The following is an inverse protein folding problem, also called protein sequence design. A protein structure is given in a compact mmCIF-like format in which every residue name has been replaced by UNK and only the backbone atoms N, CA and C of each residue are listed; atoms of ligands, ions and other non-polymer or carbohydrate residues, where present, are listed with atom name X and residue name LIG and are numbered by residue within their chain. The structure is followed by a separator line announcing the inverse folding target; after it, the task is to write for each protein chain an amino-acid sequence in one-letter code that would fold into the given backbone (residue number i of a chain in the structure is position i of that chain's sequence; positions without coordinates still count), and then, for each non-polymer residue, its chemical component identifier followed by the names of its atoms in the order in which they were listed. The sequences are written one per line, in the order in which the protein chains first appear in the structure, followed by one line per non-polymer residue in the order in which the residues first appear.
data_IF_487945967683
#
_entry.id   IF_487945967683
#
_cell.length_a   1.000
_cell.length_b   1.000
_cell.length_c   1.000
_cell.angle_alpha   90.00
_cell.angle_beta   90.00
_cell.angle_gamma   90.00
#
_symmetry.space_group_name_H-M   'P 1'
#
loop_
_entity.id
_entity.type
_entity.pdbx_description
1 polymer ?
#
# COMPACT_ATOMS: atom_id res chain seq x y z
N UNK A 1 -12.05 7.59 -76.64
CA UNK A 1 -12.50 5.74 -76.76
C UNK A 1 -14.01 6.10 -77.03
N UNK A 2 -14.51 5.00 -77.52
CA UNK A 2 -15.84 4.70 -77.66
C UNK A 2 -16.80 5.44 -76.14
N UNK A 3 -17.98 6.67 -76.55
CA UNK A 3 -18.77 6.16 -77.39
C UNK A 3 -20.13 5.65 -77.26
N UNK A 4 -21.51 6.38 -77.09
CA UNK A 4 -22.43 5.90 -76.57
C UNK A 4 -23.10 4.75 -76.61
N UNK A 5 -24.62 4.78 -75.87
CA UNK A 5 -25.83 4.00 -75.82
C UNK A 5 -26.01 2.68 -76.28
N UNK A 6 -27.05 1.57 -75.67
CA UNK A 6 -28.32 1.10 -76.33
C UNK A 6 -28.75 0.67 -75.19
N UNK A 7 -30.02 0.37 -75.04
CA UNK A 7 -30.75 -0.64 -74.27
C UNK A 7 -30.70 -2.17 -74.46
N UNK A 8 -31.11 -2.77 -73.91
CA UNK A 8 -31.53 -4.26 -73.86
C UNK A 8 -32.33 -4.20 -72.74
N UNK A 9 -33.91 -4.73 -72.44
CA UNK A 9 -34.85 -5.31 -71.72
C UNK A 9 -34.25 -6.43 -71.93
N UNK A 10 -35.00 -7.42 -70.88
CA UNK A 10 -35.78 -8.94 -70.81
C UNK A 10 -36.41 -8.77 -69.66
N UNK A 11 -37.19 -9.63 -70.24
CA UNK A 11 -38.42 -9.94 -68.57
C UNK A 11 -39.09 -10.94 -68.27
N UNK A 12 -40.44 -10.99 -67.39
CA UNK A 12 -40.63 -11.95 -67.04
C UNK A 12 -40.27 -12.87 -65.53
N UNK A 13 -40.70 -13.28 -64.30
CA UNK A 13 -41.76 -12.62 -63.70
C UNK A 13 -41.86 -12.45 -62.29
N UNK A 14 -43.10 -12.57 -61.21
CA UNK A 14 -44.44 -12.19 -61.58
C UNK A 14 -45.04 -11.40 -60.66
N UNK A 15 -46.04 -11.04 -61.42
CA UNK A 15 -47.23 -10.02 -60.41
C UNK A 15 -47.22 -9.71 -59.00
N UNK A 16 -47.55 -8.69 -58.97
CA UNK A 16 -47.52 -7.57 -57.47
C UNK A 16 -49.51 -7.49 -57.37
N UNK A 17 -49.58 -7.37 -55.81
CA UNK A 17 -50.92 -7.31 -55.93
C UNK A 17 -50.87 -6.38 -54.04
N UNK A 18 -51.32 -5.21 -54.10
CA UNK A 18 -51.59 -4.32 -52.57
C UNK A 18 -52.94 -3.75 -52.88
N UNK A 19 -53.84 -3.36 -52.14
CA UNK A 19 -53.98 -2.19 -51.48
C UNK A 19 -53.94 -1.84 -49.90
N UNK A 20 -53.83 -1.08 -49.53
CA UNK A 20 -54.58 0.17 -49.23
C UNK A 20 -55.76 -0.20 -48.55
N UNK A 21 -56.01 0.84 -47.43
CA UNK A 21 -56.75 1.16 -46.37
C UNK A 21 -57.21 2.69 -46.48
N UNK A 22 -58.44 3.21 -46.57
CA UNK A 22 -58.57 4.83 -46.55
C UNK A 22 -59.95 4.74 -45.84
N UNK A 23 -60.31 5.68 -45.45
CA UNK A 23 -61.38 6.62 -44.87
C UNK A 23 -62.96 6.02 -45.82
N UNK A 24 -63.92 5.67 -45.21
CA UNK A 24 -65.42 6.75 -45.33
C UNK A 24 -66.22 6.02 -44.08
N UNK A 25 -66.49 7.18 -43.13
CA UNK A 25 -67.78 8.00 -43.46
C UNK A 25 -69.45 6.97 -43.60
N UNK A 26 -70.00 7.43 -42.32
CA UNK A 26 -71.63 7.21 -42.27
C UNK A 26 -72.45 7.75 -43.16
N UNK A 27 -72.86 7.46 -43.69
CA UNK A 27 -74.59 8.02 -44.66
C UNK A 27 -75.42 7.12 -43.94
N UNK A 28 -77.00 7.97 -44.32
CA UNK A 28 -78.18 7.30 -43.37
C UNK A 28 -79.16 7.03 -44.63
N UNK A 29 -80.41 6.30 -44.15
CA UNK A 29 -81.75 5.86 -44.50
C UNK A 29 -81.54 4.47 -46.23
N UNK A 30 -82.47 3.52 -46.31
CA UNK A 30 -83.51 3.55 -46.47
C UNK A 30 -84.83 2.34 -45.80
N UNK A 31 -85.88 2.26 -46.49
CA UNK A 31 -86.90 1.99 -45.88
C UNK A 31 -87.65 0.66 -45.98
N UNK A 32 -88.17 -0.53 -44.80
CA UNK A 32 -89.12 -1.33 -44.84
C UNK A 32 -90.16 -1.61 -45.07
N UNK A 33 -90.75 -2.51 -45.71
CA UNK A 33 -92.01 -2.33 -46.40
C UNK A 33 -93.38 -3.42 -45.20
N UNK A 34 -94.69 -2.71 -45.23
CA UNK A 34 -95.81 -3.30 -44.54
C UNK A 34 -96.50 -4.77 -44.92
N UNK A 35 -96.67 -5.87 -44.34
CA UNK A 35 -97.64 -6.60 -45.10
C UNK A 35 -97.53 -7.41 -43.86
N UNK A 36 -98.93 -7.81 -42.48
CA UNK A 36 -100.33 -7.54 -43.11
C UNK A 36 -101.61 -8.48 -43.42
N UNK A 37 -102.17 -8.73 -41.61
CA UNK A 37 -103.52 -9.07 -41.08
C UNK A 37 -103.41 -10.84 -41.19
N UNK A 38 -104.39 -10.93 -40.13
CA UNK A 38 -105.43 -11.14 -39.41
C UNK A 38 -105.74 -12.06 -38.39
N UNK A 39 -106.19 -11.69 -36.89
CA UNK A 39 -106.79 -12.29 -35.96
C UNK A 39 -106.87 -13.08 -35.06
N UNK A 40 -107.62 -13.37 -33.85
CA UNK A 40 -107.46 -14.08 -32.60
C UNK A 40 -108.66 -15.36 -32.94
N UNK A 41 -109.07 -16.10 -31.67
CA UNK A 41 -108.67 -16.78 -30.29
C UNK A 41 -108.40 -18.04 -30.17
N UNK A 42 -108.36 -17.94 -28.51
CA UNK A 42 -109.07 -19.18 -27.64
C UNK A 42 -107.53 -20.43 -27.50
N UNK A 43 -106.70 -20.43 -26.38
CA UNK A 43 -107.30 -21.18 -25.40
C UNK A 43 -106.17 -20.45 -24.85
N UNK A 44 -106.81 -20.12 -23.11
CA UNK A 44 -106.05 -19.43 -21.78
C UNK A 44 -106.33 -20.84 -20.59
N UNK A 45 -105.47 -21.57 -20.18
CA UNK A 45 -105.81 -22.04 -18.83
C UNK A 45 -104.53 -22.98 -18.48
N UNK A 46 -104.17 -23.63 -19.41
CA UNK A 46 -102.66 -24.39 -19.22
C UNK A 46 -101.54 -23.69 -18.58
N UNK A 47 -101.41 -22.71 -19.72
CA UNK A 47 -100.25 -21.40 -19.54
C UNK A 47 -99.55 -21.07 -18.40
N UNK A 48 -100.82 -20.68 -17.23
CA UNK A 48 -100.49 -19.98 -16.01
C UNK A 48 -99.41 -20.89 -15.30
N UNK A 49 -99.98 -22.30 -14.87
CA UNK A 49 -99.06 -22.61 -13.85
C UNK A 49 -97.64 -23.65 -14.18
N UNK A 50 -97.29 -23.59 -15.38
CA UNK A 50 -95.37 -23.30 -16.31
C UNK A 50 -95.32 -21.70 -15.54
N UNK A 51 -95.51 -20.87 -16.39
CA UNK A 51 -95.39 -19.59 -16.31
C UNK A 51 -94.71 -19.44 -14.55
N UNK A 52 -95.70 -19.50 -13.82
CA UNK A 52 -95.78 -19.36 -12.37
C UNK A 52 -94.92 -19.81 -11.57
N UNK A 53 -94.32 -21.11 -12.41
CA UNK A 53 -93.24 -22.02 -11.70
C UNK A 53 -91.68 -21.32 -12.50
N UNK A 54 -92.05 -21.09 -13.45
CA UNK A 54 -90.54 -20.40 -14.59
C UNK A 54 -90.69 -19.17 -13.94
N UNK A 55 -91.52 -18.30 -12.90
CA UNK A 55 -90.89 -16.68 -12.37
C UNK A 55 -90.67 -17.15 -10.98
N UNK A 56 -91.01 -18.11 -10.32
CA UNK A 56 -90.63 -18.46 -8.97
C UNK A 56 -88.55 -18.82 -9.24
N UNK A 57 -88.54 -19.44 -9.91
CA UNK A 57 -87.20 -20.02 -10.05
C UNK A 57 -86.31 -19.05 -10.47
N UNK A 58 -87.27 -17.92 -11.24
CA UNK A 58 -85.63 -16.93 -11.46
C UNK A 58 -85.79 -15.92 -9.92
N UNK A 59 -86.45 -15.78 -9.17
CA UNK A 59 -86.22 -14.94 -8.01
C UNK A 59 -85.41 -15.50 -6.92
N UNK A 60 -84.76 -17.29 -7.14
CA UNK A 60 -83.89 -18.08 -6.59
C UNK A 60 -82.20 -17.64 -6.52
N UNK A 61 -81.98 -17.33 -8.08
CA UNK A 61 -81.05 -16.98 -8.07
C UNK A 61 -80.44 -15.82 -7.62
N UNK A 62 -79.43 -15.70 -6.17
CA UNK A 62 -78.85 -14.36 -5.47
C UNK A 62 -78.57 -13.74 -6.64
N UNK A 63 -78.63 -12.13 -6.92
CA UNK A 63 -78.32 -11.24 -7.58
C UNK A 63 -76.97 -11.45 -7.35
N UNK A 64 -76.20 -11.44 -8.65
CA UNK A 64 -74.88 -11.74 -9.15
C UNK A 64 -74.63 -9.78 -8.63
N UNK A 65 -74.03 -9.49 -7.79
CA UNK A 65 -74.00 -8.86 -6.66
C UNK A 65 -72.53 -8.47 -7.64
N UNK A 66 -72.31 -7.41 -8.33
CA UNK A 66 -70.57 -7.07 -8.36
C UNK A 66 -69.82 -6.56 -7.50
N UNK A 67 -69.04 -8.05 -6.91
CA UNK A 67 -68.38 -7.64 -5.81
C UNK A 67 -67.37 -6.98 -6.44
N UNK A 68 -67.32 -5.32 -6.20
CA UNK A 68 -65.85 -4.85 -6.62
C UNK A 68 -65.13 -5.21 -5.42
N UNK A 69 -63.94 -5.96 -6.33
CA UNK A 69 -63.01 -6.67 -6.00
C UNK A 69 -62.09 -5.55 -5.47
N UNK A 70 -62.31 -4.54 -4.96
CA UNK A 70 -60.91 -3.66 -4.65
C UNK A 70 -59.50 -4.29 -4.26
N UNK A 71 -58.44 -5.09 -4.97
CA UNK A 71 -57.77 -5.20 -4.69
C UNK A 71 -56.84 -4.16 -4.24
N UNK A 72 -56.64 -4.21 -3.00
CA UNK A 72 -55.50 -3.27 -2.20
C UNK A 72 -54.30 -3.83 -2.61
N UNK A 73 -53.34 -3.45 -3.33
CA UNK A 73 -52.05 -3.78 -3.47
C UNK A 73 -51.66 -5.12 -5.04
N UNK A 74 -51.17 -5.04 -5.36
CA UNK A 74 -50.27 -5.94 -6.76
C UNK A 74 -49.19 -6.73 -5.94
N UNK A 75 -49.15 -7.51 -6.20
CA UNK A 75 -47.65 -8.49 -5.77
C UNK A 75 -46.65 -9.09 -6.76
N UNK A 76 -45.88 -9.23 -7.36
CA UNK A 76 -45.52 -9.52 -8.49
C UNK A 76 -44.00 -10.61 -7.73
N UNK A 77 -44.81 -12.12 -7.24
CA UNK A 77 -43.91 -12.93 -6.70
C UNK A 77 -44.15 -14.30 -6.99
N UNK A 78 -43.02 -15.38 -6.69
CA UNK A 78 -43.68 -17.17 -7.82
C UNK A 78 -44.35 -17.57 -7.01
N UNK A 79 -44.27 -16.85 -4.96
CA UNK A 79 -44.97 -17.66 -3.83
C UNK A 79 -46.17 -17.81 -3.94
N UNK A 80 -47.07 -16.59 -5.02
CA UNK A 80 -48.44 -16.19 -4.08
C UNK A 80 -48.56 -15.83 -2.86
N UNK A 81 -47.84 -14.89 -2.34
CA UNK A 81 -47.55 -14.31 -1.22
C UNK A 81 -48.42 -13.14 -1.40
N UNK A 82 -49.12 -12.40 -0.52
CA UNK A 82 -50.08 -11.18 -0.28
C UNK A 82 -48.57 -10.30 -1.14
N UNK A 83 -49.19 -9.00 -1.16
CA UNK A 83 -48.55 -7.80 -0.95
C UNK A 83 -48.25 -7.12 0.34
N UNK A 84 -46.98 -6.08 0.91
CA UNK A 84 -47.13 -5.65 2.37
C UNK A 84 -48.01 -4.99 2.27
N UNK A 85 -48.63 -4.91 3.50
CA UNK A 85 -49.99 -4.12 3.52
C UNK A 85 -49.47 -2.38 3.53
N UNK A 86 -48.12 -1.77 3.49
CA UNK A 86 -47.59 -0.54 3.60
C UNK A 86 -47.62 -0.11 1.88
N UNK A 87 -47.66 -1.71 0.82
CA UNK A 87 -47.55 -1.22 -0.40
C UNK A 87 -48.56 -1.31 -1.60
N UNK A 88 -48.81 -0.45 -2.78
CA UNK A 88 -49.50 -0.90 -3.52
C UNK A 88 -48.84 -1.39 -4.82
N UNK A 89 -47.44 -1.75 -5.02
CA UNK A 89 -47.00 -2.76 -5.86
C UNK A 89 -45.86 -2.96 -4.84
N UNK A 90 -46.03 -4.89 -4.60
CA UNK A 90 -44.54 -5.58 -4.13
C UNK A 90 -44.07 -6.65 -5.51
N UNK A 91 -43.10 -6.55 -5.24
CA UNK A 91 -42.41 -7.49 -6.22
C UNK A 91 -41.26 -8.12 -5.59
N UNK A 92 -41.41 -9.51 -5.24
CA UNK A 92 -40.73 -10.37 -5.00
C UNK A 92 -39.95 -11.35 -5.72
N UNK A 93 -38.39 -11.38 -5.85
CA UNK A 93 -37.67 -12.56 -6.55
C UNK A 93 -36.15 -12.55 -6.22
N UNK A 94 -35.94 -13.48 -6.24
CA UNK A 94 -34.08 -13.88 -6.18
C UNK A 94 -33.28 -13.91 -7.04
N UNK A 95 -33.99 -13.69 -8.33
CA UNK A 95 -33.02 -13.69 -10.26
C UNK A 95 -34.03 -12.89 -10.84
N UNK A 96 -34.40 -11.69 -9.89
CA UNK A 96 -35.21 -10.80 -11.59
C UNK A 96 -34.91 -9.55 -10.63
N UNK A 97 -35.43 -7.95 -11.18
CA UNK A 97 -35.53 -6.76 -10.99
C UNK A 97 -36.18 -6.21 -11.95
N UNK A 98 -36.21 -4.43 -11.20
CA UNK A 98 -37.47 -3.78 -11.91
C UNK A 98 -36.80 -2.96 -13.04
N UNK A 99 -37.24 -3.51 -14.42
CA UNK A 99 -36.94 -1.95 -15.04
C UNK A 99 -38.21 -0.99 -15.04
N UNK A 100 -37.46 0.02 -14.40
CA UNK A 100 -38.00 1.18 -14.32
C UNK A 100 -38.15 1.93 -15.73
N UNK A 101 -38.83 3.04 -16.44
CA UNK A 101 -38.47 3.85 -17.17
C UNK A 101 -37.64 4.66 -18.16
N UNK A 102 -36.57 3.74 -19.01
CA UNK A 102 -35.77 4.48 -19.48
C UNK A 102 -35.68 5.39 -20.64
N UNK A 103 -34.93 6.45 -20.24
CA UNK A 103 -35.48 7.40 -21.36
C UNK A 103 -33.99 8.83 -21.65
N UNK A 104 -33.72 9.35 -22.64
CA UNK A 104 -32.68 10.49 -22.54
C UNK A 104 -32.89 11.59 -21.89
N UNK A 105 -32.03 12.37 -21.88
CA UNK A 105 -32.71 13.69 -20.88
C UNK A 105 -33.74 14.86 -21.79
N UNK A 106 -33.57 14.40 -22.96
CA UNK A 106 -34.44 15.23 -23.81
C UNK A 106 -36.26 14.56 -23.91
N UNK A 107 -36.16 13.32 -23.74
CA UNK A 107 -37.01 12.63 -23.73
C UNK A 107 -37.45 12.82 -22.27
N UNK A 108 -37.12 12.68 -21.15
CA UNK A 108 -37.51 13.53 -19.92
C UNK A 108 -37.85 14.75 -19.61
N UNK A 109 -37.46 15.71 -20.08
CA UNK A 109 -37.80 16.93 -20.12
C UNK A 109 -38.95 17.25 -21.13
N UNK A 110 -39.27 16.22 -21.65
CA UNK A 110 -40.76 16.45 -22.46
C UNK A 110 -41.74 15.39 -21.92
N UNK A 111 -41.79 15.17 -20.45
CA UNK A 111 -42.42 14.91 -19.57
C UNK A 111 -43.40 16.17 -19.12
N UNK A 112 -44.58 16.32 -19.77
CA UNK A 112 -45.31 17.32 -19.03
C UNK A 112 -45.80 17.11 -17.65
N UNK A 113 -45.73 17.66 -16.61
CA UNK A 113 -46.41 18.09 -15.60
C UNK A 113 -45.66 16.54 -14.35
N UNK A 114 -44.56 16.31 -14.79
CA UNK A 114 -44.56 15.18 -13.93
C UNK A 114 -44.56 14.84 -12.50
N UNK A 115 -45.29 14.21 -11.93
CA UNK A 115 -45.59 13.97 -10.72
C UNK A 115 -44.47 13.85 -9.70
N UNK A 116 -44.82 14.61 -8.51
CA UNK A 116 -43.87 14.34 -6.94
C UNK A 116 -43.69 12.59 -6.85
N UNK A 117 -42.00 12.38 -6.83
CA UNK A 117 -41.34 11.28 -6.82
C UNK A 117 -41.85 10.12 -7.83
N UNK A 118 -41.62 10.97 -9.18
CA UNK A 118 -42.06 10.54 -10.76
C UNK A 118 -40.15 9.75 -10.50
N UNK A 119 -40.02 8.59 -10.83
CA UNK A 119 -39.17 7.62 -11.42
C UNK A 119 -38.37 7.10 -12.37
N UNK A 120 -37.62 7.42 -13.26
CA UNK A 120 -37.26 7.25 -14.31
C UNK A 120 -35.52 6.92 -14.35
N UNK A 121 -34.75 6.35 -15.00
CA UNK A 121 -33.33 6.14 -15.27
C UNK A 121 -33.13 6.44 -16.54
N UNK A 122 -32.40 7.95 -16.23
CA UNK A 122 -31.87 8.38 -17.68
C UNK A 122 -30.75 7.96 -18.09
N UNK A 123 -30.72 7.85 -19.44
CA UNK A 123 -29.75 7.11 -20.52
C UNK A 123 -28.44 8.21 -20.96
N UNK A 124 -28.63 9.83 -20.68
CA UNK A 124 -28.17 10.45 -21.18
C UNK A 124 -27.13 10.86 -19.85
N UNK A 125 -27.81 10.99 -18.59
CA UNK A 125 -26.46 11.00 -17.58
C UNK A 125 -26.35 9.54 -16.63
N UNK A 126 -27.04 8.83 -17.33
CA UNK A 126 -26.07 7.26 -16.68
C UNK A 126 -26.78 7.15 -15.16
N UNK A 127 -28.41 8.01 -14.82
CA UNK A 127 -28.18 7.50 -13.16
C UNK A 127 -30.24 7.41 -13.66
N UNK A 128 -30.25 6.83 -12.12
CA UNK A 128 -31.39 6.94 -11.42
C UNK A 128 -32.11 8.53 -10.95
N UNK A 129 -33.12 8.84 -11.43
CA UNK A 129 -33.51 10.19 -11.32
C UNK A 129 -35.30 10.34 -10.33
N UNK A 130 -35.63 11.06 -9.47
CA UNK A 130 -36.75 11.14 -9.04
C UNK A 130 -37.09 12.74 -9.52
N UNK A 131 -38.52 13.31 -10.16
CA UNK A 131 -38.49 14.36 -10.09
C UNK A 131 -39.73 15.14 -8.72
N UNK A 132 -38.84 15.74 -8.44
CA UNK A 132 -39.16 16.66 -6.90
C UNK A 132 -40.24 18.14 -7.66
N UNK A 133 -41.44 17.67 -7.44
CA UNK A 133 -42.80 18.64 -8.39
C UNK A 133 -42.41 20.18 -7.06
N UNK A 134 -42.36 19.97 -5.70
CA UNK A 134 -42.16 21.05 -5.24
C UNK A 134 -40.84 22.27 -5.60
N UNK A 135 -39.93 21.71 -6.44
CA UNK A 135 -39.53 22.68 -6.62
C UNK A 135 -39.09 22.72 -8.40
N UNK A 136 -39.40 21.85 -8.85
CA UNK A 136 -39.47 21.55 -10.14
C UNK A 136 -38.44 21.02 -10.51
N UNK A 137 -38.07 20.74 -9.90
CA UNK A 137 -36.30 20.05 -10.62
C UNK A 137 -36.43 18.49 -10.27
N UNK A 138 -35.40 17.73 -11.41
CA UNK A 138 -35.18 16.49 -11.17
C UNK A 138 -33.76 15.80 -10.69
N UNK A 139 -33.78 15.25 -9.27
CA UNK A 139 -33.02 14.98 -8.42
C UNK A 139 -32.23 13.30 -9.16
N UNK A 140 -30.95 13.69 -9.22
CA UNK A 140 -29.93 12.40 -9.21
C UNK A 140 -30.18 11.90 -7.73
N UNK A 141 -30.22 10.70 -7.68
CA UNK A 141 -30.41 9.71 -6.44
C UNK A 141 -29.13 8.59 -6.69
N UNK A 142 -28.62 8.81 -7.86
CA UNK A 142 -27.28 7.45 -8.08
C UNK A 142 -26.67 7.69 -9.60
N UNK A 143 -25.47 7.41 -9.86
CA UNK A 143 -25.59 7.43 -10.91
C UNK A 143 -23.90 6.33 -11.44
N UNK A 144 -24.31 5.68 -12.52
CA UNK A 144 -23.32 4.71 -12.65
C UNK A 144 -21.93 4.99 -13.96
N UNK A 145 -22.51 6.02 -14.37
CA UNK A 145 -21.44 6.74 -15.50
C UNK A 145 -20.36 7.10 -14.81
N UNK A 146 -20.22 7.61 -13.62
CA UNK A 146 -19.08 8.00 -12.83
C UNK A 146 -18.91 6.98 -11.83
N UNK A 147 -18.09 6.19 -12.14
CA UNK A 147 -17.31 5.33 -10.65
C UNK A 147 -15.92 5.79 -10.35
N UNK A 148 -15.86 6.18 -8.62
CA UNK A 148 -14.64 6.21 -8.08
C UNK A 148 -13.53 4.76 -8.10
N UNK A 149 -12.22 5.17 -8.36
CA UNK A 149 -11.10 4.01 -8.80
C UNK A 149 -11.55 2.72 -7.88
N UNK A 150 -11.65 1.56 -8.36
CA UNK A 150 -11.82 0.34 -7.86
C UNK A 150 -10.71 0.24 -6.56
N UNK A 151 -11.31 -1.04 -6.07
CA UNK A 151 -10.59 -1.38 -4.75
C UNK A 151 -9.10 -2.13 -5.13
N UNK A 152 -7.97 -1.49 -4.55
CA UNK A 152 -6.41 -1.80 -4.53
C UNK A 152 -5.58 -2.30 -2.91
N UNK A 153 -4.71 -2.63 -3.30
CA UNK A 153 -4.19 -2.94 -2.29
C UNK A 153 -2.18 -2.46 -1.92
N UNK A 154 -2.33 -1.77 -0.79
CA UNK A 154 -0.98 -1.47 -0.79
C UNK A 154 0.15 -2.39 -0.61
N UNK A 155 1.24 -2.67 -0.93
CA UNK A 155 2.42 -4.30 -0.46
C UNK A 155 3.28 -3.64 0.24
N UNK A 156 4.15 -4.97 0.57
CA UNK A 156 5.25 -4.44 1.24
C UNK A 156 6.22 -3.76 0.30
N UNK A 157 7.06 -2.39 1.05
CA UNK A 157 8.00 -1.45 0.93
C UNK A 157 9.16 -2.49 0.46
N UNK A 158 9.69 -1.95 -0.44
CA UNK A 158 10.80 -2.40 -1.16
C UNK A 158 12.45 -1.29 -0.69
N UNK A 159 13.70 -1.61 -1.35
CA UNK A 159 14.45 -0.89 -1.12
C UNK A 159 15.13 0.01 0.00
N UNK A 160 14.70 -0.50 1.29
CA UNK A 160 15.21 0.50 2.37
C UNK A 160 16.04 0.80 3.06
N UNK A 161 16.35 1.66 3.30
CA UNK A 161 17.23 2.31 3.65
C UNK A 161 17.48 3.02 4.87
N UNK A 162 18.39 3.84 5.36
CA UNK A 162 18.26 4.85 6.66
C UNK A 162 17.30 5.98 6.51
N UNK A 163 17.19 6.37 5.02
CA UNK A 163 16.68 7.86 4.95
C UNK A 163 15.82 7.54 3.57
N UNK A 164 15.19 6.53 3.06
CA UNK A 164 14.44 6.21 1.73
C UNK A 164 14.10 5.17 1.80
N UNK A 165 12.51 4.85 1.14
CA UNK A 165 12.48 3.01 1.38
C UNK A 165 11.45 3.45 -0.61
N UNK A 166 11.12 2.27 -1.21
CA UNK A 166 10.09 2.58 -2.50
C UNK A 166 8.71 1.81 -1.64
N UNK A 167 7.73 2.73 -1.72
CA UNK A 167 6.13 2.18 -1.49
C UNK A 167 5.73 1.87 -2.52
N UNK A 168 4.45 0.40 -2.60
CA UNK A 168 4.88 -0.26 -3.56
C UNK A 168 2.54 -0.47 -3.31
N UNK A 169 2.11 -0.95 -4.49
CA UNK A 169 0.53 -1.18 -4.87
C UNK A 169 0.63 -1.98 -5.72
N UNK A 170 -0.77 -2.26 -5.63
CA UNK A 170 -1.39 -3.47 -7.05
C UNK A 170 -2.25 -1.97 -7.58
N UNK A 171 -2.15 -2.07 -8.80
CA UNK A 171 -3.18 -1.03 -9.40
C UNK A 171 -4.56 -1.23 -9.57
N UNK A 172 -5.52 0.02 -9.23
CA UNK A 172 -6.56 0.04 -9.27
C UNK A 172 -7.67 0.65 -10.61
N UNK A 173 -8.62 -0.16 -10.85
CA UNK A 173 -9.09 -0.03 -12.32
C UNK A 173 -9.89 0.95 -11.98
N UNK A 174 -9.80 2.05 -13.22
CA UNK A 174 -9.85 3.44 -13.52
C UNK A 174 -9.35 4.32 -13.08
N UNK A 175 -7.89 3.62 -11.89
CA UNK A 175 -7.27 5.36 -11.70
C UNK A 175 -6.70 6.39 -12.66
N UNK A 176 -6.53 7.44 -12.28
CA UNK A 176 -5.86 8.09 -13.37
C UNK A 176 -4.53 8.91 -12.75
N UNK A 177 -4.55 8.73 -11.38
CA UNK A 177 -3.31 9.08 -10.19
C UNK A 177 -3.56 8.78 -9.39
N UNK A 178 -2.67 8.23 -8.29
CA UNK A 178 -2.83 8.03 -6.93
C UNK A 178 -2.18 9.21 -6.13
N UNK A 179 -2.59 9.15 -4.72
CA UNK A 179 -2.15 10.41 -3.56
C UNK A 179 -1.43 9.19 -2.58
N UNK A 180 -0.27 9.92 -1.88
CA UNK A 180 0.55 8.95 -1.30
C UNK A 180 0.25 9.39 0.33
N UNK A 181 -0.09 9.32 1.01
CA UNK A 181 0.41 9.96 2.61
C UNK A 181 1.51 8.82 3.04
N UNK A 182 2.73 9.24 4.18
CA UNK A 182 3.47 8.72 4.69
C UNK A 182 3.73 9.52 5.92
N UNK A 183 3.48 8.79 7.22
CA UNK A 183 3.27 9.30 8.15
C UNK A 183 4.15 8.44 9.82
N UNK A 184 4.68 9.11 10.96
CA UNK A 184 5.14 8.33 12.16
C UNK A 184 4.20 7.59 13.03
N UNK A 185 3.08 8.06 12.54
CA UNK A 185 1.89 7.44 13.34
C UNK A 185 0.88 6.63 12.52
N UNK A 186 0.17 5.56 13.75
CA UNK A 186 -0.75 4.69 12.80
C UNK A 186 -1.78 5.32 12.73
N UNK A 187 -2.57 6.82 12.71
CA UNK A 187 -3.41 7.31 12.85
C UNK A 187 -2.96 8.48 12.09
N UNK A 188 -2.19 8.72 10.71
CA UNK A 188 -2.02 9.39 10.52
C UNK A 188 -1.92 10.97 10.53
N UNK A 189 -1.74 11.47 11.56
CA UNK A 189 -1.98 12.65 13.09
C UNK A 189 -0.44 13.54 12.26
N UNK A 190 0.77 12.83 12.49
CA UNK A 190 1.65 13.45 11.99
C UNK A 190 2.66 12.64 10.71
N UNK A 191 1.93 13.60 9.63
CA UNK A 191 2.91 12.77 8.34
C UNK A 191 4.59 13.44 8.32
N UNK A 192 5.12 12.57 7.53
CA UNK A 192 6.26 13.19 7.15
C UNK A 192 5.84 14.65 6.39
N UNK A 193 6.80 15.26 6.13
CA UNK A 193 6.99 16.29 5.25
C UNK A 193 6.89 16.62 4.16
N UNK A 194 5.97 16.39 3.37
CA UNK A 194 5.84 16.36 1.66
C UNK A 194 5.08 15.37 1.47
N UNK A 195 4.43 14.31 2.36
CA UNK A 195 3.50 13.29 1.79
C UNK A 195 2.60 13.02 2.79
N UNK A 196 2.02 14.29 2.59
CA UNK A 196 0.40 14.21 2.97
C UNK A 196 -0.48 14.61 1.61
N UNK A 197 -1.19 13.47 1.63
CA UNK A 197 -1.65 13.60 0.14
C UNK A 197 -1.09 14.25 -1.23
N UNK A 198 0.26 13.74 -1.33
CA UNK A 198 1.72 13.85 -2.35
C UNK A 198 0.59 13.03 -3.63
N UNK A 199 0.43 13.66 -4.83
CA UNK A 199 0.25 12.98 -6.14
C UNK A 199 1.57 12.62 -6.41
N UNK A 200 1.10 11.54 -6.92
CA UNK A 200 2.30 10.78 -7.28
C UNK A 200 2.28 10.02 -8.78
N UNK A 201 1.15 10.12 -9.49
CA UNK A 201 1.06 9.89 -10.70
C UNK A 201 0.67 8.89 -10.97
N UNK A 202 -0.04 7.84 -12.11
CA UNK A 202 -0.54 6.96 -12.42
C UNK A 202 0.85 5.91 -12.46
N UNK A 203 1.15 5.45 -11.05
CA UNK A 203 2.36 4.53 -10.54
C UNK A 203 1.88 3.55 -9.70
N UNK A 204 2.52 2.48 -9.77
CA UNK A 204 2.44 1.28 -8.68
C UNK A 204 3.41 1.50 -7.46
N UNK A 205 4.77 2.21 -7.73
CA UNK A 205 5.80 2.11 -7.13
C UNK A 205 6.73 3.61 -6.97
N UNK A 206 6.52 3.95 -5.69
CA UNK A 206 7.21 5.68 -5.68
C UNK A 206 8.82 5.54 -4.71
N UNK A 207 9.31 6.29 -5.20
CA UNK A 207 10.50 6.44 -3.86
C UNK A 207 10.44 7.41 -3.05
N UNK A 208 10.15 6.83 -1.84
CA UNK A 208 10.35 7.82 -0.49
C UNK A 208 11.32 8.18 -0.24
N UNK A 209 12.02 9.17 -0.11
CA UNK A 209 13.71 9.90 0.12
C UNK A 209 13.86 11.14 0.61
N UNK A 210 12.61 11.65 1.08
CA UNK A 210 12.89 13.23 1.49
C UNK A 210 12.17 13.41 3.07
N UNK A 211 12.82 13.54 4.10
CA UNK A 211 12.68 13.57 5.33
C UNK A 211 12.34 12.74 5.97
N UNK A 212 13.07 11.78 5.78
CA UNK A 212 12.86 10.50 6.81
C UNK A 212 14.42 10.94 7.54
N UNK A 213 13.76 10.05 8.93
CA UNK A 213 14.63 9.72 9.93
C UNK A 213 15.08 8.41 9.83
N UNK A 214 16.54 7.70 10.32
CA UNK A 214 16.99 6.53 10.37
C UNK A 214 16.54 5.76 11.47
N UNK A 215 16.69 4.68 11.69
CA UNK A 215 15.96 3.64 13.12
C UNK A 215 14.50 4.06 13.59
N UNK A 216 13.84 4.60 12.13
CA UNK A 216 12.63 4.98 12.24
C UNK A 216 11.09 4.52 11.74
N UNK A 217 10.07 4.09 12.78
CA UNK A 217 8.75 4.07 11.87
C UNK A 217 8.14 4.34 11.34
N UNK A 218 8.15 4.36 10.10
CA UNK A 218 7.24 4.61 8.93
C UNK A 218 5.75 3.56 8.62
N UNK A 219 4.45 4.96 8.47
CA UNK A 219 3.28 3.94 7.98
C UNK A 219 2.65 4.52 6.94
N UNK A 220 2.51 4.17 5.83
CA UNK A 220 2.31 4.51 4.08
C UNK A 220 0.92 4.00 3.90
N UNK A 221 -0.21 4.92 3.26
CA UNK A 221 -1.60 3.96 2.88
C UNK A 221 -1.52 5.14 1.36
N UNK A 222 -2.26 4.59 0.30
CA UNK A 222 -2.97 5.32 -0.71
C UNK A 222 -3.91 5.31 -0.77
N UNK A 223 -4.23 6.82 -1.88
CA UNK A 223 -6.04 6.73 -2.58
C UNK A 223 -5.67 6.82 -3.60
N UNK A 224 -6.46 6.18 -5.05
CA UNK A 224 -6.35 6.34 -6.22
C UNK A 224 -7.44 7.68 -6.62
N UNK A 225 -7.39 8.13 -7.30
CA UNK A 225 -7.90 9.30 -8.18
C UNK A 225 -8.67 8.69 -9.74
N UNK A 226 -9.73 9.64 -9.91
CA UNK A 226 -10.38 10.09 -11.51
C UNK A 226 -11.07 10.96 -11.57
N UNK A 227 -11.53 11.30 -12.73
CA UNK A 227 -12.34 12.45 -12.78
C UNK A 227 -13.49 12.25 -11.97
N UNK A 228 -14.00 11.16 -11.33
CA UNK A 228 -15.30 11.40 -10.85
C UNK A 228 -14.78 11.32 -9.43
N UNK A 229 -13.57 11.18 -8.90
CA UNK A 229 -12.95 11.95 -7.37
C UNK A 229 -11.97 10.91 -7.00
N UNK A 230 -11.96 10.61 -5.29
CA UNK A 230 -10.63 9.81 -5.08
C UNK A 230 -11.08 8.76 -3.86
N UNK A 231 -11.23 7.63 -4.19
CA UNK A 231 -11.10 6.46 -3.70
C UNK A 231 -10.94 6.41 -1.92
N UNK A 232 -11.62 5.20 -1.19
CA UNK A 232 -11.11 4.96 0.11
C UNK A 232 -9.36 5.17 0.07
N UNK A 233 -9.19 4.86 1.61
CA UNK A 233 -7.55 4.33 1.52
C UNK A 233 -7.53 3.30 1.53
N UNK A 234 -6.58 2.53 0.92
CA UNK A 234 -6.03 1.08 0.95
C UNK A 234 -5.78 0.82 2.40
N UNK A 235 -5.24 -0.28 2.81
CA UNK A 235 -4.74 -0.83 4.06
C UNK A 235 -3.24 0.03 3.97
N UNK A 236 -2.68 0.35 5.77
CA UNK A 236 -1.54 0.28 5.69
C UNK A 236 -0.46 -0.58 5.63
N UNK A 237 0.64 0.02 5.45
CA UNK A 237 1.89 -0.40 5.55
C UNK A 237 2.82 -0.01 6.05
N UNK A 238 3.09 -0.38 7.29
CA UNK A 238 4.45 -0.18 8.30
C UNK A 238 5.84 -0.98 7.45
N UNK A 239 6.90 -0.14 8.39
CA UNK A 239 8.37 -0.50 7.66
C UNK A 239 8.86 0.61 9.06
N UNK A 240 10.60 0.06 9.34
CA UNK A 240 11.40 0.81 10.00
C UNK A 240 12.35 0.95 9.27
N UNK A 241 13.22 1.92 9.00
CA UNK A 241 14.20 2.61 8.11
C UNK A 241 15.65 2.13 9.20
N UNK A 242 16.21 1.84 8.69
CA UNK A 242 17.62 1.35 9.57
C UNK A 242 18.03 2.40 10.06
N UNK A 243 19.40 1.91 10.96
CA UNK A 243 20.70 3.61 11.45
C UNK A 243 21.09 3.81 10.48
N UNK A 244 20.89 5.02 10.35
CA UNK A 244 21.93 6.00 9.21
C UNK A 244 23.27 5.71 10.02
N UNK A 245 24.09 5.23 9.07
CA UNK A 245 25.61 5.47 8.96
C UNK A 245 26.20 6.62 8.66
N UNK A 246 26.77 7.44 9.49
CA UNK A 246 26.99 8.46 8.82
C UNK A 246 28.44 8.26 8.18
N UNK A 247 28.90 8.75 7.68
CA UNK A 247 30.25 8.04 6.56
C UNK A 247 31.30 8.97 6.59
N UNK A 248 32.85 8.79 7.09
CA UNK A 248 33.59 9.36 7.18
C UNK A 248 34.86 8.88 5.47
N UNK A 249 35.23 9.22 5.14
CA UNK A 249 35.85 9.11 3.62
C UNK A 249 37.20 9.08 3.65
N UNK A 250 38.36 8.34 4.10
CA UNK A 250 39.80 8.43 3.41
C UNK A 250 39.87 7.62 1.93
N UNK A 251 40.69 8.36 1.43
CA UNK A 251 40.49 7.16 -0.38
C UNK A 251 39.58 6.84 -0.81
N UNK A 252 39.60 5.59 -0.91
CA UNK A 252 38.05 4.85 -1.80
C UNK A 252 37.42 4.37 -0.23
N UNK A 253 37.44 4.64 1.22
CA UNK A 253 36.39 3.67 2.21
C UNK A 253 35.90 4.42 2.84
N UNK A 254 34.99 4.42 2.81
CA UNK A 254 33.21 5.24 3.50
C UNK A 254 33.46 4.55 4.93
N UNK A 255 33.82 4.80 6.20
CA UNK A 255 33.40 4.20 7.53
C UNK A 255 32.40 4.89 8.58
N UNK A 256 31.97 4.17 8.77
CA UNK A 256 30.67 4.47 9.86
C UNK A 256 31.50 5.75 10.56
N UNK A 257 31.23 6.99 11.30
CA UNK A 257 31.03 7.88 12.19
C UNK A 257 30.69 7.56 13.61
N UNK A 258 29.69 6.41 13.60
CA UNK A 258 29.35 6.14 14.96
C UNK A 258 29.38 4.70 15.55
N UNK A 259 29.69 3.85 16.68
CA UNK A 259 29.38 2.58 16.90
C UNK A 259 28.08 1.91 16.25
N UNK A 260 28.34 1.12 15.72
CA UNK A 260 26.68 0.52 15.50
C UNK A 260 25.93 0.27 17.31
N UNK A 261 24.36 0.32 16.70
CA UNK A 261 23.88 0.09 18.14
C UNK A 261 22.31 -0.50 17.80
N UNK A 262 22.77 -1.99 17.12
CA UNK A 262 21.51 -2.51 16.35
C UNK A 262 21.48 -3.52 17.59
N UNK A 263 20.23 -4.61 17.76
CA UNK A 263 19.87 -5.38 18.27
C UNK A 263 19.51 -5.47 19.75
N UNK A 264 19.08 -6.40 20.34
CA UNK A 264 18.54 -6.31 21.52
C UNK A 264 19.57 -6.25 22.69
N UNK A 265 18.88 -5.72 23.70
CA UNK A 265 20.14 -5.16 25.00
C UNK A 265 20.05 -6.76 26.19
N UNK A 266 21.18 -7.27 25.72
CA UNK A 266 20.83 -8.56 27.29
C UNK A 266 21.97 -7.79 28.29
N UNK A 267 22.00 -8.53 29.59
CA UNK A 267 22.32 -7.97 30.61
C UNK A 267 23.64 -8.73 30.71
N UNK A 268 24.60 -8.20 31.28
CA UNK A 268 26.02 -9.23 31.56
C UNK A 268 26.37 -9.81 32.59
N UNK A 269 25.93 -11.59 32.40
CA UNK A 269 25.62 -12.03 33.34
C UNK A 269 27.38 -12.08 34.23
N UNK A 270 27.53 -11.90 35.61
CA UNK A 270 29.03 -12.28 36.06
C UNK A 270 29.09 -14.51 35.96
N UNK A 271 30.04 -14.71 35.28
CA UNK A 271 30.01 -15.84 34.74
C UNK A 271 29.94 -16.40 33.53
N UNK A 272 29.85 -14.93 32.73
CA UNK A 272 30.00 -14.91 31.19
C UNK A 272 29.24 -15.30 30.12
N UNK A 273 27.81 -15.67 30.59
CA UNK A 273 26.96 -15.57 29.64
C UNK A 273 27.30 -14.69 28.34
N UNK A 274 27.57 -16.12 27.12
CA UNK A 274 28.19 -15.11 25.69
C UNK A 274 27.01 -14.95 25.04
N UNK A 275 26.60 -14.22 23.67
CA UNK A 275 25.93 -14.16 22.85
C UNK A 275 25.57 -15.57 22.28
N UNK A 276 24.23 -15.97 21.89
CA UNK A 276 23.53 -16.84 21.33
C UNK A 276 22.62 -16.80 20.46
N UNK A 277 21.99 -15.79 19.54
CA UNK A 277 20.81 -16.16 18.76
C UNK A 277 21.32 -15.47 17.28
N UNK A 278 21.64 -16.50 16.52
CA UNK A 278 22.18 -16.21 15.13
C UNK A 278 20.90 -15.62 14.82
N UNK A 279 21.25 -14.36 13.66
CA UNK A 279 19.73 -13.67 13.27
C UNK A 279 19.02 -12.78 14.21
N UNK A 280 19.06 -13.07 15.46
CA UNK A 280 18.55 -12.48 16.53
C UNK A 280 19.23 -11.46 17.00
N UNK A 281 20.14 -10.38 16.55
CA UNK A 281 21.24 -9.75 16.88
C UNK A 281 21.10 -9.27 18.42
N UNK A 282 21.93 -9.41 19.38
CA UNK A 282 22.17 -9.49 20.62
C UNK A 282 22.89 -8.24 21.19
N UNK A 283 23.37 -7.31 21.74
CA UNK A 283 24.20 -6.54 22.54
C UNK A 283 24.23 -6.19 24.15
N UNK A 284 25.69 -6.05 23.89
CA UNK A 284 25.60 -5.51 26.12
C UNK A 284 25.63 -4.11 25.70
N UNK A 285 25.32 -3.17 26.42
CA UNK A 285 25.37 -1.90 26.65
C UNK A 285 26.55 -2.14 28.06
N UNK A 286 27.43 -0.22 28.08
CA UNK A 286 28.77 -0.74 29.35
C UNK A 286 27.77 -1.00 30.55
N UNK A 287 27.86 -1.41 31.65
CA UNK A 287 27.37 -1.72 32.89
C UNK A 287 25.60 -1.47 32.80
N UNK A 288 25.60 -2.76 31.84
CA UNK A 288 24.42 -3.49 31.77
C UNK A 288 23.36 -1.53 31.80
N UNK A 289 23.60 -0.57 31.15
CA UNK A 289 22.87 0.91 31.08
C UNK A 289 22.55 0.90 29.92
N UNK A 290 20.88 0.94 29.18
CA UNK A 290 20.71 0.97 28.41
C UNK A 290 21.31 2.49 27.30
N UNK A 291 21.33 4.04 28.36
CA UNK A 291 21.60 5.20 27.68
C UNK A 291 22.81 4.72 27.34
N UNK A 292 24.04 4.29 27.83
CA UNK A 292 25.06 3.87 27.31
C UNK A 292 25.62 3.38 26.05
N UNK A 293 24.33 2.54 25.40
CA UNK A 293 24.35 2.11 24.54
C UNK A 293 24.37 3.10 23.06
N UNK A 294 23.45 4.20 23.51
CA UNK A 294 23.03 5.71 22.84
C UNK A 294 24.50 6.65 22.67
N UNK A 295 25.01 6.43 23.91
CA UNK A 295 26.48 7.36 24.02
C UNK A 295 27.93 6.78 23.45
N UNK A 296 27.99 5.34 23.33
CA UNK A 296 28.94 4.56 22.93
C UNK A 296 28.75 3.40 21.89
N UNK A 297 27.61 2.87 21.50
CA UNK A 297 27.12 2.17 20.36
C UNK A 297 26.96 0.76 21.45
N UNK A 298 26.53 -0.27 20.89
CA UNK A 298 26.40 -1.61 21.73
C UNK A 298 27.77 -2.19 21.68
N UNK A 299 28.39 -2.94 22.27
CA UNK A 299 29.36 -3.87 22.31
C UNK A 299 28.79 -5.24 22.32
N UNK A 300 29.58 -6.26 21.26
CA UNK A 300 29.32 -7.25 20.34
C UNK A 300 30.87 -8.47 20.90
N UNK A 301 30.01 -9.48 20.70
CA UNK A 301 30.91 -10.96 20.79
C UNK A 301 31.22 -11.07 19.18
N UNK A 302 32.70 -11.89 19.21
CA UNK A 302 32.96 -11.86 17.63
C UNK A 302 32.27 -12.05 16.63
N UNK A 303 31.81 -13.36 17.24
CA UNK A 303 30.68 -13.91 16.32
C UNK A 303 29.31 -14.07 16.00
N UNK A 304 28.84 -12.80 17.26
CA UNK A 304 27.86 -11.98 17.23
C UNK A 304 28.03 -11.18 16.66
N UNK A 305 29.13 -10.15 16.11
CA UNK A 305 29.54 -8.98 15.29
C UNK A 305 29.41 -9.66 14.04
N UNK A 306 29.35 -10.85 13.28
CA UNK A 306 29.87 -11.47 12.21
C UNK A 306 28.88 -12.06 12.03
N UNK A 307 27.65 -11.91 12.52
CA UNK A 307 25.95 -12.82 12.31
C UNK A 307 26.49 -14.19 11.65
N UNK A 308 27.43 -14.12 13.00
CA UNK A 308 27.85 -16.31 13.17
C UNK A 308 28.20 -16.55 11.72
N UNK A 309 28.38 -15.35 10.55
CA UNK A 309 29.38 -15.68 9.24
C UNK A 309 30.94 -16.32 9.49
N UNK A 310 31.36 -16.89 8.41
CA UNK A 310 32.84 -17.37 8.14
C UNK A 310 33.54 -15.90 7.56
N UNK A 311 34.45 -16.19 8.65
CA UNK A 311 35.72 -14.75 8.52
C UNK A 311 36.20 -14.94 7.18
N UNK A 312 36.23 -13.72 6.76
CA UNK A 312 36.97 -12.55 5.27
C UNK A 312 38.16 -11.99 5.74
N UNK A 313 39.04 -12.12 5.00
CA UNK A 313 40.19 -11.24 4.83
C UNK A 313 40.34 -10.48 3.48
N UNK A 314 39.46 -9.58 2.82
CA UNK A 314 39.55 -9.31 1.32
C UNK A 314 40.08 -7.50 1.54
N UNK A 315 40.49 -6.59 0.34
CA UNK A 315 40.98 -5.52 0.23
C UNK A 315 41.06 -4.72 -1.17
N UNK A 316 40.20 -3.98 -1.72
CA UNK A 316 38.70 -3.57 -1.16
C UNK A 316 37.91 -5.16 -0.81
N UNK A 317 37.03 -5.45 0.28
CA UNK A 317 35.61 -6.23 -0.57
C UNK A 317 34.67 -5.90 -0.80
N UNK A 318 34.05 -4.75 -0.72
CA UNK A 318 33.08 -4.16 -1.72
C UNK A 318 31.60 -5.26 -0.80
N UNK A 319 31.14 -5.27 -1.90
CA UNK A 319 30.09 -6.88 -1.67
C UNK A 319 30.15 -7.59 -1.55
N UNK A 320 30.98 -7.84 -1.67
CA UNK A 320 32.12 -9.30 -1.21
C UNK A 320 32.29 -9.41 0.14
N UNK A 321 32.15 -8.51 1.34
CA UNK A 321 32.24 -7.96 2.47
C UNK A 321 31.70 -9.05 3.14
N UNK A 322 31.64 -9.49 4.38
CA UNK A 322 30.42 -10.10 5.69
C UNK A 322 29.98 -9.05 6.13
N UNK A 323 28.44 -9.03 5.65
CA UNK A 323 27.56 -7.83 6.44
C UNK A 323 27.61 -7.90 7.65
N UNK A 324 27.45 -9.17 8.38
CA UNK A 324 27.18 -8.93 9.91
C UNK A 324 26.34 -8.42 10.48
N UNK A 325 26.79 -7.71 11.87
CA UNK A 325 25.98 -6.87 12.34
C UNK A 325 25.40 -5.41 11.68
N UNK A 326 26.07 -4.82 10.17
CA UNK A 326 25.82 -3.96 9.65
C UNK A 326 24.66 -4.11 9.02
N UNK A 327 24.13 -2.48 8.62
CA UNK A 327 23.15 -2.33 7.83
C UNK A 327 23.56 -2.92 6.49
N UNK A 328 22.11 -3.02 5.51
CA UNK A 328 22.46 -3.56 4.02
C UNK A 328 22.97 -2.51 3.80
N UNK A 329 24.04 -2.75 2.66
CA UNK A 329 25.17 -1.79 1.66
C UNK A 329 26.34 -1.13 2.77
N UNK A 330 26.57 -2.05 3.44
CA UNK A 330 27.99 -2.16 4.56
C UNK A 330 27.86 -3.36 4.94
N UNK A 331 29.49 -3.60 5.52
CA UNK A 331 30.32 -4.86 5.89
C UNK A 331 30.96 -4.55 6.87
N UNK A 332 30.88 -5.74 7.71
CA UNK A 332 32.04 -5.63 8.91
C UNK A 332 33.99 -5.49 8.24
N UNK A 333 34.43 -4.33 8.61
CA UNK A 333 35.77 -4.68 8.14
C UNK A 333 37.06 -5.34 8.08
N UNK A 334 37.53 -5.73 7.39
CA UNK A 334 38.53 -6.83 7.17
C UNK A 334 39.99 -6.03 8.08
N UNK A 335 41.05 -6.83 8.53
CA UNK A 335 41.89 -6.55 9.00
C UNK A 335 42.86 -5.51 8.03
N UNK A 336 42.90 -5.74 6.46
CA UNK A 336 43.33 -5.33 5.40
C UNK A 336 42.66 -4.26 5.48
N UNK A 337 41.32 -3.93 5.60
CA UNK A 337 40.56 -3.16 5.07
C UNK A 337 41.09 -1.79 5.92
N UNK A 338 40.67 -2.08 7.35
CA UNK A 338 41.32 -1.22 8.41
C UNK A 338 43.05 -1.08 8.45
N UNK A 339 43.58 -1.44 7.87
CA UNK A 339 44.64 -1.06 7.83
C UNK A 339 45.55 -0.25 6.58
N UNK A 340 44.36 -0.38 5.44
CA UNK A 340 44.51 0.51 4.46
C UNK A 340 43.47 1.75 4.42
N UNK A 341 42.79 1.94 5.40
CA UNK A 341 41.96 3.13 6.42
C UNK A 341 43.57 3.91 6.96
N UNK A 342 43.86 3.19 7.90
CA UNK A 342 45.04 3.74 8.72
C UNK A 342 46.27 4.28 8.21
N UNK A 343 46.40 3.67 6.96
CA UNK A 343 47.33 3.73 5.86
C UNK A 343 46.93 5.27 5.38
N UNK A 344 45.89 5.43 4.93
CA UNK A 344 45.50 6.45 4.22
C UNK A 344 45.55 7.83 5.08
N UNK A 345 44.95 7.73 6.80
CA UNK A 345 45.09 8.19 7.61
C UNK A 345 46.50 8.99 8.00
N UNK A 346 47.52 7.96 7.71
CA UNK A 346 48.89 8.66 7.39
C UNK A 346 49.36 9.16 6.83
N UNK A 347 48.83 8.76 5.38
CA UNK A 347 49.40 9.33 4.05
C UNK A 347 48.82 10.74 3.44
N UNK A 348 47.80 10.90 3.34
CA UNK A 348 47.16 11.93 3.49
C UNK A 348 46.50 12.71 4.07
N UNK A 349 45.98 12.70 5.55
CA UNK A 349 45.14 13.51 6.45
C UNK A 349 46.04 13.79 7.22
N UNK A 350 46.59 15.48 7.44
CA UNK A 350 47.88 15.47 8.14
C UNK A 350 48.76 14.26 8.19
N UNK A 351 49.65 14.69 6.81
CA UNK A 351 51.07 13.40 6.65
C UNK A 351 51.91 13.53 7.45
N UNK A 352 51.95 12.43 8.26
CA UNK A 352 53.41 12.46 9.21
C UNK A 352 54.29 11.25 9.11
N UNK A 353 53.89 10.77 7.78
CA UNK A 353 54.90 9.48 7.25
C UNK A 353 55.92 8.65 7.36
N UNK A 354 56.71 7.47 6.88
CA UNK A 354 57.49 6.78 6.87
C UNK A 354 57.13 5.04 6.30
N UNK A 355 55.83 5.18 6.63
CA UNK A 355 55.54 3.58 6.25
C UNK A 355 54.85 3.00 5.42
N UNK A 356 54.71 1.92 4.66
CA UNK A 356 54.22 1.21 3.51
C UNK A 356 52.88 1.01 3.99
N UNK A 357 51.65 0.94 2.95
CA UNK A 357 50.74 -0.13 3.33
C UNK A 357 50.55 -1.59 3.12
N UNK A 358 52.05 -1.89 2.51
CA UNK A 358 52.47 -3.10 2.76
C UNK A 358 53.13 -3.74 4.43
N UNK A 359 53.27 -2.52 5.14
CA UNK A 359 53.73 -2.81 6.50
C UNK A 359 52.38 -2.76 7.45
N UNK A 360 51.46 -1.72 7.39
CA UNK A 360 49.98 -1.98 7.55
C UNK A 360 49.57 -2.76 7.34
N UNK A 361 49.15 -3.66 6.38
CA UNK A 361 48.94 -4.84 6.23
C UNK A 361 49.54 -6.21 6.76
N UNK A 362 50.90 -5.93 7.18
CA UNK A 362 51.72 -7.56 7.62
C UNK A 362 52.21 -7.41 9.08
N UNK A 363 52.68 -6.03 9.23
CA UNK A 363 53.00 -5.47 11.12
C UNK A 363 51.99 -5.60 12.10
N UNK A 364 51.77 -6.61 12.96
CA UNK A 364 51.29 -6.81 14.33
C UNK A 364 52.05 -5.22 14.77
N UNK A 365 50.75 -4.63 16.33
CA UNK A 365 51.28 -4.21 17.13
C UNK A 365 51.39 -2.31 16.58
N UNK A 366 51.76 -1.51 16.87
CA UNK A 366 51.49 -0.24 17.05
C UNK A 366 51.85 0.77 15.17
N UNK A 367 50.69 1.53 15.29
CA UNK A 367 49.99 2.03 14.00
C UNK A 367 50.03 3.29 14.06
N UNK A 368 51.62 3.51 12.74
CA UNK A 368 51.79 5.50 12.44
C UNK A 368 52.63 5.82 13.82
N UNK A 369 52.81 6.75 13.38
CA UNK A 369 53.58 7.85 14.74
C UNK A 369 53.10 7.98 15.42
N UNK A 370 54.04 8.20 16.99
CA UNK A 370 53.32 8.65 18.42
C UNK A 370 53.88 10.21 18.17
N UNK A 371 53.90 11.06 16.83
CA UNK A 371 53.50 12.41 16.83
C UNK A 371 51.81 12.92 17.47
N UNK A 372 51.98 13.82 17.53
CA UNK A 372 50.11 14.22 17.80
C UNK A 372 49.31 14.10 16.78
N UNK A 373 49.87 13.83 15.73
CA UNK A 373 49.03 13.46 14.60
C UNK A 373 49.14 12.14 13.65
N UNK A 374 49.15 10.72 14.69
CA UNK A 374 48.82 9.50 14.38
C UNK A 374 47.57 9.04 13.63
N UNK A 375 47.48 7.91 12.95
CA UNK A 375 46.16 7.49 12.80
C UNK A 375 45.54 7.66 13.81
N UNK A 376 45.73 6.92 14.88
CA UNK A 376 45.31 6.54 16.10
C UNK A 376 44.36 8.22 16.84
N UNK A 377 45.59 9.25 16.83
CA UNK A 377 44.83 10.70 17.10
C UNK A 377 43.80 10.99 15.93
N UNK A 378 44.34 10.97 15.17
CA UNK A 378 43.46 10.96 13.89
C UNK A 378 41.86 10.85 13.62
N UNK A 379 41.43 9.51 14.14
CA UNK A 379 40.54 8.80 15.01
C UNK A 379 39.18 9.29 15.97
N UNK A 380 39.90 9.89 17.26
CA UNK A 380 39.67 10.08 18.52
C UNK A 380 38.90 11.29 18.47
N UNK A 381 37.47 11.32 18.59
CA UNK A 381 36.84 12.44 19.27
C UNK A 381 37.09 13.57 19.82
N UNK A 382 37.94 13.61 20.87
CA UNK A 382 38.44 14.82 22.01
C UNK A 382 39.95 14.98 21.94
N UNK A 383 40.31 15.54 22.30
CA UNK A 383 41.23 16.68 22.82
C UNK A 383 42.07 16.12 23.81
N UNK A 384 41.22 15.73 24.81
CA UNK A 384 41.08 15.64 25.90
C UNK A 384 41.83 13.50 26.36
N UNK A 385 41.85 13.39 25.04
CA UNK A 385 42.29 11.86 24.75
C UNK A 385 42.95 11.89 23.88
N UNK A 386 43.92 12.84 23.74
CA UNK A 386 44.72 12.92 22.66
C UNK A 386 44.12 12.74 21.33
N UNK A 387 42.78 13.11 20.95
CA UNK A 387 42.34 13.31 19.65
C UNK A 387 42.14 14.67 18.75
N UNK A 388 42.74 14.33 17.98
CA UNK A 388 42.49 15.64 16.66
C UNK A 388 41.30 15.60 15.97
N UNK A 389 40.74 14.37 15.85
CA UNK A 389 39.31 13.93 15.21
C UNK A 389 39.43 14.46 13.78
N UNK A 390 40.45 14.59 12.45
CA UNK A 390 40.69 15.42 11.81
C UNK A 390 40.63 14.64 11.11
N UNK A 391 39.93 13.12 11.38
CA UNK A 391 39.56 12.64 10.06
C UNK A 391 37.75 12.42 10.19
N UNK A 392 37.53 12.78 11.56
CA UNK A 392 35.92 12.85 11.56
C UNK A 392 35.42 11.64 11.89
N UNK A 393 36.16 10.65 12.31
CA UNK A 393 35.61 9.36 12.36
C UNK A 393 35.31 9.07 14.19
N UNK A 394 35.41 10.17 14.82
CA UNK A 394 34.47 10.37 15.57
C UNK A 394 34.74 8.99 17.30
N UNK A 395 36.08 7.93 17.18
CA UNK A 395 36.18 7.26 18.05
C UNK A 395 35.78 7.98 19.32
N UNK A 396 35.19 7.13 19.98
CA UNK A 396 34.34 6.93 21.39
C UNK A 396 35.35 6.18 21.64
N UNK A 397 35.77 6.82 23.34
CA UNK A 397 36.02 6.05 24.45
C UNK A 397 35.34 5.04 25.42
N UNK A 398 34.89 3.95 24.30
CA UNK A 398 33.87 2.81 25.25
C UNK A 398 34.43 1.75 25.87
N UNK A 399 35.25 1.39 26.48
CA UNK A 399 35.71 0.47 27.13
C UNK A 399 35.70 -0.78 26.35
N UNK A 400 35.34 -1.82 26.58
CA UNK A 400 35.12 -2.86 26.69
C UNK A 400 34.18 -3.95 27.77
N UNK A 401 33.81 -5.46 26.77
CA UNK A 401 33.62 -6.12 28.13
C UNK A 401 34.31 -7.72 27.78
N UNK A 402 34.72 -7.78 29.08
CA UNK A 402 35.46 -8.97 29.47
C UNK A 402 35.10 -10.72 29.50
N UNK A 403 35.26 -11.15 28.25
CA UNK A 403 34.53 -12.31 28.18
C UNK A 403 34.30 -13.49 29.00
N UNK A 404 35.57 -13.37 30.04
CA UNK A 404 36.08 -14.47 30.91
C UNK A 404 34.71 -14.44 32.52
N UNK A 405 34.62 -13.30 32.64
CA UNK A 405 33.71 -13.02 34.06
C UNK A 405 32.29 -12.10 33.84
N UNK A 406 32.14 -11.34 32.26
CA UNK A 406 31.09 -10.27 32.45
C UNK A 406 31.25 -9.12 32.58
N UNK A 407 32.46 -9.05 33.14
CA UNK A 407 32.73 -7.39 33.86
C UNK A 407 33.27 -6.48 32.49
N UNK A 408 32.98 -5.36 32.49
CA UNK A 408 33.00 -4.17 31.49
C UNK A 408 33.92 -3.03 32.54
N UNK A 409 35.02 -2.91 31.84
CA UNK A 409 36.34 -2.07 32.01
C UNK A 409 36.75 -1.14 31.10
N UNK A 410 37.58 -0.63 31.28
CA UNK A 410 38.50 0.90 30.35
C UNK A 410 37.42 1.69 29.59
N UNK A 411 36.01 1.77 29.99
CA UNK A 411 35.63 3.34 30.30
C UNK A 411 36.18 4.58 29.97
N UNK A 412 35.93 5.47 29.09
CA UNK A 412 36.43 7.21 29.02
C UNK A 412 38.25 6.56 28.69
N UNK A 413 38.80 5.47 28.65
CA UNK A 413 40.32 5.03 28.50
C UNK A 413 40.74 4.54 27.13
N UNK A 414 39.24 3.63 26.53
CA UNK A 414 40.07 3.04 25.60
C UNK A 414 38.83 2.50 24.66
N UNK A 415 39.40 2.61 22.89
CA UNK A 415 38.57 2.52 22.20
C UNK A 415 38.72 1.16 21.62
N UNK A 416 37.65 0.12 21.44
CA UNK A 416 37.88 -0.92 20.37
C UNK A 416 36.97 -1.47 19.87
N UNK A 417 37.64 -2.07 18.63
CA UNK A 417 36.94 -2.24 16.92
C UNK A 417 37.04 -3.38 16.55
N UNK A 418 36.15 -4.45 16.62
CA UNK A 418 36.14 -5.55 15.41
C UNK A 418 36.53 -5.76 14.47
N UNK A 419 37.28 -6.25 13.63
CA UNK A 419 38.07 -6.76 12.41
C UNK A 419 36.79 -8.90 11.91
N UNK A 420 36.27 -8.47 10.76
CA UNK A 420 36.22 -9.56 9.74
C UNK A 420 37.19 -10.78 10.21
N UNK A 421 38.39 -10.59 10.38
CA UNK A 421 39.31 -11.09 9.64
C UNK A 421 40.34 -11.76 11.02
N UNK A 422 39.61 -13.26 11.16
CA UNK A 422 40.06 -14.71 12.37
C UNK A 422 41.44 -14.37 12.28
N UNK A 423 42.27 -15.17 13.45
CA UNK A 423 43.72 -15.46 13.34
C UNK A 423 43.63 -17.53 14.01
N UNK A 424 42.63 -17.33 14.63
CA UNK A 424 42.60 -19.16 14.68
C UNK A 424 41.17 -18.84 15.30
N UNK A 425 40.69 -20.35 15.62
CA UNK A 425 39.03 -20.53 15.76
C UNK A 425 38.94 -19.44 17.10
N UNK A 426 39.82 -19.63 18.04
CA UNK A 426 39.84 -18.61 19.38
C UNK A 426 39.88 -17.27 19.31
N UNK A 427 40.61 -16.86 18.19
CA UNK A 427 41.01 -15.40 18.22
C UNK A 427 40.78 -14.41 17.05
N UNK A 428 40.35 -13.39 17.09
CA UNK A 428 40.21 -12.42 15.95
C UNK A 428 41.02 -11.12 16.00
N UNK A 429 41.49 -10.43 14.97
CA UNK A 429 41.87 -9.40 14.95
C UNK A 429 40.80 -8.34 15.44
N UNK A 430 41.54 -6.95 15.77
CA UNK A 430 40.98 -5.58 16.50
C UNK A 430 42.11 -4.60 16.18
N UNK A 431 41.13 -3.46 16.03
CA UNK A 431 41.84 -2.19 16.60
C UNK A 431 41.48 -1.93 17.86
N UNK A 432 42.40 -0.69 18.59
CA UNK A 432 42.28 -0.18 19.98
C UNK A 432 43.21 1.24 19.52
N UNK A 433 42.69 2.04 20.79
CA UNK A 433 43.36 3.59 20.86
C UNK A 433 43.32 3.95 22.53
N UNK A 434 43.94 4.40 22.57
CA UNK A 434 44.11 4.59 24.21
C UNK A 434 44.26 6.57 24.84
N UNK A 435 44.42 7.03 25.95
CA UNK A 435 44.59 8.31 25.95
C UNK A 435 45.97 8.89 25.67
N UNK A 436 46.71 8.20 26.06
CA UNK A 436 48.59 8.20 26.43
C UNK A 436 49.22 8.46 25.07
N UNK A 437 48.69 7.96 24.13
CA UNK A 437 48.92 7.11 22.55
C UNK A 437 48.55 8.25 21.20
N UNK A 438 48.94 8.42 20.30
CA UNK A 438 48.71 8.89 19.10
C UNK A 438 48.81 7.95 18.04
N UNK A 439 49.46 6.59 18.28
CA UNK A 439 48.98 5.57 17.15
C UNK A 439 47.96 4.68 17.15
N UNK A 440 47.37 4.15 16.23
CA UNK A 440 46.43 3.11 16.38
C UNK A 440 47.39 1.49 16.56
N UNK A 441 46.70 0.59 16.94
CA UNK A 441 47.11 -0.18 17.62
C UNK A 441 46.21 -1.83 17.14
N UNK A 442 47.12 -2.52 16.34
CA UNK A 442 46.79 -3.99 15.88
C UNK A 442 46.66 -5.02 16.47
N UNK A 443 46.21 -5.62 17.32
CA UNK A 443 45.97 -6.73 17.89
C UNK A 443 44.69 -7.88 18.11
N UNK A 444 45.09 -9.35 18.47
CA UNK A 444 44.32 -10.29 18.23
C UNK A 444 44.04 -10.37 19.86
N UNK A 445 42.65 -11.12 20.10
CA UNK A 445 42.36 -11.49 21.21
C UNK A 445 41.20 -12.54 20.91
N UNK A 446 40.81 -13.11 22.16
CA UNK A 446 39.56 -13.90 22.57
C UNK A 446 38.31 -13.96 21.60
N UNK A 447 37.46 -14.14 21.05
CA UNK A 447 36.34 -13.93 20.79
C UNK A 447 35.29 -13.46 21.53
N UNK A 448 34.40 -14.42 22.68
CA UNK A 448 34.31 -13.86 23.84
C UNK A 448 33.83 -12.18 24.65
N UNK A 449 35.47 -11.54 23.73
CA UNK A 449 34.91 -9.92 24.43
C UNK A 449 34.07 -9.31 23.38
N UNK A 450 33.57 -8.23 24.31
CA UNK A 450 32.69 -7.82 23.84
C UNK A 450 33.35 -5.90 23.57
N UNK A 451 33.84 -6.25 22.57
CA UNK A 451 33.87 -4.50 21.57
C UNK A 451 32.80 -3.78 20.62
N UNK A 452 32.99 -2.82 20.12
CA UNK A 452 32.20 -2.01 19.28
C UNK A 452 32.54 -2.62 17.85
N UNK A 453 31.61 -2.12 17.02
CA UNK A 453 31.75 -2.46 15.85
C UNK A 453 31.22 -1.34 15.07
N UNK A 454 32.20 -1.02 13.77
CA UNK A 454 32.69 0.29 12.64
C UNK A 454 32.30 -0.42 11.63
N UNK A 455 31.06 -0.12 10.95
CA UNK A 455 30.83 -0.93 9.48
C UNK A 455 31.85 0.41 8.73
N UNK A 456 32.19 -0.83 6.92
CA UNK A 456 32.10 0.18 6.10
C UNK A 456 31.35 0.16 4.96
N UNK A 457 31.34 0.98 3.72
CA UNK A 457 30.41 0.80 2.85
C UNK A 457 31.06 -0.16 1.92
N UNK A 458 29.89 -0.87 0.90
CA UNK A 458 30.11 -1.88 0.13
C UNK A 458 30.70 -1.01 -0.80
#
# INVERSE_FOLDING_TARGET
MKQEQKLKLNYNGMKTIRPTINLLKLSWEKPFKREGKENFPFHRLHRFVLYALFIFCINLIPPFGATTGSSQGMSVNATGATPDNSSMLDVSATDKGLLIPRMTTTQRNAIASPAHSLMIYNLTTDCLELYNASSSIWVSIGCTGCQLPGSFTATTATNITGTSFDANWTASTGATNYYLDVAIDTAFTTFVTGYNNLSVGNVITYSVDTNLACATTYYYRLRAENSCGTSINSNIITLTTPSCVCTVTCGTQSFACTNINVGTMITSAPGGQLMTAPGGNEKYCYNDILANCTTYGGMYEWDEAMDYASSINCDPCGSSGVQGICPAGYHMPTDLEWSRYEYCLESTISPTGGTTLATFQTVAGWRGTNSAAGPGAKMKDDVTWNGTNTSGFKSVPAGYRYGGTGSFLNLTSFSYHWSATEISAANAWYRRSYSSESRSNRVDINKPFGFSVRCLQD
#
